data_IF_784367651647
#
_entry.id   IF_784367651647
#
_cell.length_a   1.000
_cell.length_b   1.000
_cell.length_c   1.000
_cell.angle_alpha   90.00
_cell.angle_beta   90.00
_cell.angle_gamma   90.00
#
_symmetry.space_group_name_H-M   'P 1'
#
loop_
_entity.id
_entity.type
_entity.pdbx_description
1 polymer ?
#
# COMPACT_ATOMS: atom_id res chain seq x y z
N UNK A 1 -11.74 4.44 -14.50
CA UNK A 1 -11.42 3.59 -15.93
C UNK A 1 -11.49 1.92 -15.51
N UNK A 2 -11.98 1.11 -15.60
CA UNK A 2 -12.39 -0.59 -15.10
C UNK A 2 -10.90 -1.21 -16.18
N UNK A 3 -10.23 -0.63 -16.47
CA UNK A 3 -8.58 -1.64 -16.35
C UNK A 3 -8.17 -2.98 -15.92
N UNK A 4 -8.32 -3.96 -16.31
CA UNK A 4 -7.69 -4.92 -15.25
C UNK A 4 -5.88 -4.85 -14.90
N UNK A 5 -6.22 -4.55 -13.48
CA UNK A 5 -4.96 -4.38 -12.52
C UNK A 5 -5.02 -4.85 -11.17
N UNK A 6 -3.87 -4.86 -10.79
CA UNK A 6 -3.00 -5.37 -9.82
C UNK A 6 -2.73 -3.99 -8.77
N UNK A 7 -3.38 -4.19 -7.27
CA UNK A 7 -2.87 -2.79 -6.48
C UNK A 7 -1.67 -3.45 -5.22
N UNK A 8 -0.59 -3.29 -5.08
CA UNK A 8 0.18 -3.56 -5.01
C UNK A 8 0.58 -2.88 -3.26
N UNK A 9 0.38 -1.48 -3.10
CA UNK A 9 0.76 -0.73 -2.15
C UNK A 9 -0.59 0.22 -1.62
N UNK A 10 -1.11 -0.39 -0.39
CA UNK A 10 -2.41 -0.11 -0.13
C UNK A 10 -2.79 -0.50 1.24
N UNK A 11 -2.54 0.76 2.42
CA UNK A 11 -2.85 0.26 3.64
C UNK A 11 -4.42 0.02 4.26
N UNK A 12 -4.84 -1.33 4.23
CA UNK A 12 -5.96 -1.38 4.53
C UNK A 12 -6.83 -0.17 5.92
N UNK A 13 -5.64 0.23 6.87
CA UNK A 13 -6.19 1.05 7.64
C UNK A 13 -6.66 2.51 6.62
N UNK A 14 -5.69 2.39 5.78
CA UNK A 14 -5.99 4.09 5.14
C UNK A 14 -7.40 3.90 3.86
N UNK A 15 -8.36 2.88 4.15
CA UNK A 15 -9.42 2.89 3.47
C UNK A 15 -10.59 2.89 4.08
N UNK A 16 -10.30 3.23 5.52
CA UNK A 16 -11.27 3.75 6.72
C UNK A 16 -12.25 4.82 6.14
N UNK A 17 -13.04 4.59 5.34
CA UNK A 17 -14.75 5.85 5.12
C UNK A 17 -15.17 6.58 6.38
N UNK A 18 -15.40 7.67 6.36
CA UNK A 18 -16.20 7.61 7.71
C UNK A 18 -17.28 7.52 8.21
N UNK A 19 -18.15 7.34 6.95
CA UNK A 19 -19.49 5.78 7.42
C UNK A 19 -18.76 5.03 8.03
N UNK A 20 -17.94 4.20 8.01
CA UNK A 20 -17.41 3.03 8.05
C UNK A 20 -16.79 3.36 9.53
N UNK A 21 -15.98 4.55 9.88
CA UNK A 21 -15.54 5.06 11.36
C UNK A 21 -16.92 5.34 12.11
N UNK A 22 -17.80 6.06 11.77
CA UNK A 22 -18.83 6.09 12.41
C UNK A 22 -19.78 5.04 13.04
N UNK A 23 -19.87 3.73 11.91
CA UNK A 23 -20.77 2.78 12.22
C UNK A 23 -19.88 1.67 13.25
N UNK A 24 -18.49 1.78 12.89
CA UNK A 24 -17.61 0.94 13.55
C UNK A 24 -17.42 1.79 15.46
N UNK A 25 -17.45 2.87 15.04
CA UNK A 25 -17.21 3.79 16.47
C UNK A 25 -18.90 3.75 17.38
N UNK A 26 -19.65 3.37 16.77
CA UNK A 26 -21.17 3.31 17.37
C UNK A 26 -21.26 1.82 17.84
N UNK A 27 -20.98 0.53 17.03
CA UNK A 27 -20.69 -0.29 17.46
C UNK A 27 -19.74 -0.99 18.98
N UNK A 28 -18.79 -0.10 18.90
CA UNK A 28 -17.75 -0.37 19.67
C UNK A 28 -17.65 0.77 21.03
N UNK A 29 -18.36 1.62 20.97
CA UNK A 29 -19.07 2.75 22.60
C UNK A 29 -17.81 3.31 21.90
N UNK A 30 -17.02 3.99 20.98
CA UNK A 30 -15.84 4.48 20.63
C UNK A 30 -16.43 5.98 20.39
N UNK A 31 -16.15 6.81 21.05
CA UNK A 31 -16.55 8.43 21.04
C UNK A 31 -15.17 8.75 20.00
N UNK A 32 -15.98 9.46 18.84
CA UNK A 32 -15.35 10.26 18.26
C UNK A 32 -15.12 11.86 18.76
N UNK A 33 -14.15 12.41 18.16
CA UNK A 33 -13.86 13.52 18.12
C UNK A 33 -14.72 14.99 17.17
N UNK A 34 -15.73 14.03 16.35
CA UNK A 34 -16.29 14.61 15.19
C UNK A 34 -17.97 14.44 15.64
N UNK A 35 -18.57 15.34 14.95
CA UNK A 35 -20.20 15.68 15.42
C UNK A 35 -20.91 14.69 13.98
N UNK A 36 -20.01 14.48 12.97
CA UNK A 36 -20.93 13.64 11.77
C UNK A 36 -19.59 13.14 11.02
N UNK A 37 -20.05 12.77 9.60
CA UNK A 37 -19.47 12.24 8.89
C UNK A 37 -18.59 13.25 8.14
N UNK A 38 -19.39 14.49 7.62
CA UNK A 38 -18.89 15.91 7.24
C UNK A 38 -17.85 16.18 7.74
N UNK A 39 -17.89 16.87 9.22
CA UNK A 39 -16.87 16.99 9.79
C UNK A 39 -15.50 16.36 9.76
N UNK A 40 -16.16 14.53 9.77
CA UNK A 40 -14.24 14.17 9.48
C UNK A 40 -14.41 14.16 8.39
N UNK A 41 -14.91 14.35 7.61
CA UNK A 41 -14.10 14.62 5.81
C UNK A 41 -13.54 15.64 5.84
N UNK A 42 -13.77 16.68 6.74
CA UNK A 42 -13.32 18.33 6.52
C UNK A 42 -11.73 17.79 6.71
N UNK A 43 -11.77 16.85 8.06
CA UNK A 43 -10.60 16.33 9.13
C UNK A 43 -9.59 15.97 8.05
N UNK A 44 -9.73 15.21 7.18
CA UNK A 44 -9.07 14.35 6.32
C UNK A 44 -8.13 14.90 5.29
N UNK A 45 -8.62 16.53 5.40
CA UNK A 45 -7.66 17.49 4.61
C UNK A 45 -6.10 17.80 5.83
N UNK A 46 -5.31 17.21 5.91
CA UNK A 46 -4.16 17.66 6.25
C UNK A 46 -3.11 18.36 5.31
N UNK A 47 -2.14 18.95 5.93
CA UNK A 47 -1.06 19.88 5.64
C UNK A 47 0.26 19.26 5.53
N UNK A 48 0.38 17.78 5.85
CA UNK A 48 1.51 17.00 5.41
C UNK A 48 1.63 15.54 6.26
N UNK A 49 2.53 14.69 5.92
CA UNK A 49 2.84 13.53 6.35
C UNK A 49 2.17 13.03 7.86
N UNK A 50 2.33 14.08 8.82
CA UNK A 50 2.58 13.96 10.35
C UNK A 50 1.43 14.27 10.74
N UNK A 51 0.64 15.35 10.25
CA UNK A 51 -0.86 15.08 10.14
C UNK A 51 -1.88 14.65 9.71
N UNK A 52 -1.26 14.23 9.08
CA UNK A 52 -1.92 12.92 8.24
C UNK A 52 -2.56 11.25 9.24
N UNK A 53 -0.75 10.97 9.84
CA UNK A 53 -0.19 10.22 10.65
C UNK A 53 -1.44 10.11 11.53
N UNK A 54 -1.36 11.58 12.33
CA UNK A 54 -2.01 11.73 13.82
C UNK A 54 -3.49 11.21 13.46
N UNK A 55 -4.27 11.57 12.50
CA UNK A 55 -5.53 11.57 12.38
C UNK A 55 -5.92 10.14 11.53
N UNK A 56 -4.90 9.65 11.07
CA UNK A 56 -4.97 7.84 10.58
C UNK A 56 -4.82 7.28 11.74
N UNK A 57 -4.06 7.56 12.79
CA UNK A 57 -3.46 6.70 14.11
C UNK A 57 -5.17 6.81 15.09
N UNK A 58 -5.31 7.73 15.39
CA UNK A 58 -6.79 8.38 15.54
C UNK A 58 -7.74 7.69 15.45
N UNK A 59 -8.05 7.36 14.43
CA UNK A 59 -9.32 6.83 13.26
C UNK A 59 -9.07 5.26 13.85
N UNK A 60 -8.00 4.91 13.80
CA UNK A 60 -8.10 3.14 14.24
C UNK A 60 -8.50 2.82 15.31
N UNK A 61 -8.80 3.86 16.43
CA UNK A 61 -9.27 3.45 17.31
C UNK A 61 -10.50 3.00 17.21
N UNK A 62 -11.43 3.18 16.04
CA UNK A 62 -12.48 2.17 16.38
C UNK A 62 -12.80 0.64 15.70
N UNK A 63 -11.44 0.36 15.45
CA UNK A 63 -11.12 -1.40 14.98
C UNK A 63 -10.50 -2.04 16.43
N UNK A 64 -11.29 -2.53 17.09
CA UNK A 64 -11.32 -3.21 18.42
C UNK A 64 -11.51 -4.74 17.77
N UNK A 65 -12.31 -5.30 17.04
CA UNK A 65 -12.67 -6.86 16.86
C UNK A 65 -12.33 -7.19 15.55
N UNK A 66 -12.38 -8.48 15.58
CA UNK A 66 -12.11 -8.94 14.36
C UNK A 66 -13.12 -8.72 13.08
N UNK A 67 -14.47 -8.97 13.53
CA UNK A 67 -15.37 -8.08 12.45
C UNK A 67 -15.03 -6.70 12.01
N UNK A 68 -14.74 -5.92 12.94
CA UNK A 68 -14.10 -4.52 12.65
C UNK A 68 -12.99 -4.87 11.62
N UNK A 69 -12.02 -5.52 11.57
CA UNK A 69 -11.31 -5.52 10.54
C UNK A 69 -11.85 -6.45 8.97
N UNK A 70 -12.64 -7.25 9.33
CA UNK A 70 -13.29 -8.18 7.90
C UNK A 70 -14.30 -6.98 7.10
N UNK A 71 -15.03 -6.17 8.02
CA UNK A 71 -15.98 -5.05 7.10
C UNK A 71 -15.20 -3.84 6.51
N UNK A 72 -13.86 -3.86 7.29
CA UNK A 72 -13.09 -2.50 6.51
C UNK A 72 -12.50 -3.11 5.40
N UNK A 73 -11.89 -4.74 5.45
CA UNK A 73 -11.46 -5.29 4.43
C UNK A 73 -12.17 -5.19 2.87
N UNK A 74 -13.55 -5.67 3.67
CA UNK A 74 -14.57 -6.34 2.73
C UNK A 74 -15.19 -4.85 1.92
N UNK A 75 -15.04 -3.70 2.88
CA UNK A 75 -15.45 -2.55 1.80
C UNK A 75 -14.48 -2.23 0.86
N UNK A 76 -13.25 -1.80 0.94
CA UNK A 76 -11.98 -1.87 0.60
C UNK A 76 -12.07 -3.03 -0.94
N UNK A 77 -12.15 -4.11 -0.76
CA UNK A 77 -12.00 -5.17 -2.05
C UNK A 77 -13.74 -4.91 -3.26
N UNK A 78 -14.58 -4.65 -1.98
CA UNK A 78 -15.98 -4.39 -2.91
C UNK A 78 -15.39 -2.83 -3.88
N UNK A 79 -15.28 -1.83 -3.58
CA UNK A 79 -14.44 -0.75 -4.37
C UNK A 79 -13.72 -1.12 -5.13
N UNK A 80 -12.54 -1.73 -4.35
CA UNK A 80 -11.60 -2.18 -5.70
C UNK A 80 -12.13 -2.82 -6.69
N UNK A 81 -12.88 -3.74 -6.76
CA UNK A 81 -13.04 -4.79 -7.70
C UNK A 81 -14.11 -3.87 -9.03
N UNK A 82 -14.98 -3.56 -8.36
CA UNK A 82 -15.94 -2.42 -9.36
C UNK A 82 -14.34 -1.37 -10.40
N UNK A 83 -13.43 -1.11 -9.57
CA UNK A 83 -12.26 -0.34 -10.48
C UNK A 83 -11.19 -1.14 -10.99
N UNK A 84 -11.70 -2.58 -11.30
CA UNK A 84 -10.95 -3.29 -12.10
C UNK A 84 -9.92 -4.01 -11.75
N UNK A 85 -9.49 -4.18 -10.74
CA UNK A 85 -8.79 -4.65 -9.59
C UNK A 85 -8.86 -6.36 -9.59
N UNK A 86 -7.74 -6.53 -9.46
CA UNK A 86 -8.21 -8.41 -10.17
C UNK A 86 -6.60 -9.34 -8.65
N UNK A 87 -5.99 -8.36 -8.42
CA UNK A 87 -5.46 -8.64 -7.27
C UNK A 87 -4.94 -7.12 -6.64
N UNK A 88 -4.69 -7.76 -4.95
CA UNK A 88 -4.63 -6.80 -3.86
C UNK A 88 -3.75 -7.08 -3.24
N UNK A 89 -2.71 -6.39 -2.91
CA UNK A 89 -1.59 -6.86 -1.89
C UNK A 89 -1.71 -5.68 -0.77
N UNK A 90 -2.01 -6.30 0.07
CA UNK A 90 -2.99 -5.34 1.35
C UNK A 90 -2.07 -5.22 2.56
N UNK A 91 -1.21 -4.06 3.03
CA UNK A 91 -0.62 -3.35 4.27
C UNK A 91 -1.22 -3.43 5.20
N UNK A 92 -0.74 -3.88 6.20
CA UNK A 92 -1.52 -3.69 7.73
C UNK A 92 -0.37 -3.64 8.51
N UNK A 93 -0.91 -2.62 9.80
CA UNK A 93 -0.14 -2.10 10.68
C UNK A 93 -0.36 -2.34 11.94
N UNK A 94 0.35 -3.60 12.68
CA UNK A 94 -0.08 -4.36 13.60
C UNK A 94 0.20 -3.96 15.13
N UNK A 95 1.45 -3.33 14.85
CA UNK A 95 2.01 -1.96 15.92
C UNK A 95 1.30 -1.19 16.42
N UNK A 96 0.65 -0.61 15.50
CA UNK A 96 -0.76 0.51 15.96
C UNK A 96 -2.00 -0.10 16.60
N UNK A 97 -2.27 -1.58 16.23
CA UNK A 97 -3.39 -2.17 16.85
C UNK A 97 -2.43 -2.51 18.20
N UNK A 98 -1.47 -3.26 18.54
CA UNK A 98 -1.25 -4.11 19.65
C UNK A 98 -0.52 -3.11 20.50
N UNK A 99 -0.64 -1.66 20.22
CA UNK A 99 0.01 -0.65 21.30
C UNK A 99 -1.32 -0.35 21.60
N UNK A 100 -2.54 -0.26 21.32
CA UNK A 100 -4.05 -0.38 21.82
C UNK A 100 -4.50 -1.37 22.60
N UNK A 101 -3.74 -2.62 22.57
CA UNK A 101 -4.16 -3.89 23.24
C UNK A 101 -5.23 -4.65 22.59
N UNK A 102 -5.21 -4.43 20.82
CA UNK A 102 -6.05 -5.11 20.35
C UNK A 102 -5.04 -6.15 19.83
N UNK A 103 -4.70 -7.83 20.15
CA UNK A 103 -4.03 -8.59 19.98
C UNK A 103 -4.00 -9.18 18.65
N UNK A 104 -2.85 -9.13 18.21
CA UNK A 104 -2.36 -9.89 16.37
C UNK A 104 -3.31 -11.43 16.04
N UNK A 105 -3.69 -11.95 16.43
CA UNK A 105 -5.21 -12.54 15.86
C UNK A 105 -6.06 -12.49 15.60
N UNK A 106 -6.95 -11.06 16.56
CA UNK A 106 -7.87 -10.07 16.41
C UNK A 106 -7.77 -9.40 14.70
N UNK A 107 -6.67 -8.96 14.57
CA UNK A 107 -6.46 -8.34 13.36
C UNK A 107 -6.35 -9.16 11.98
N UNK A 108 -5.27 -10.03 11.98
CA UNK A 108 -4.90 -10.97 11.17
C UNK A 108 -6.42 -11.92 10.77
N UNK A 109 -6.81 -12.28 11.76
CA UNK A 109 -8.20 -13.25 11.53
C UNK A 109 -9.35 -12.60 11.49
N UNK A 110 -9.32 -11.04 11.73
CA UNK A 110 -10.45 -10.24 10.92
C UNK A 110 -9.75 -10.26 9.69
N UNK A 111 -9.09 -9.52 9.11
CA UNK A 111 -8.83 -9.06 7.86
C UNK A 111 -8.79 -10.37 6.80
N UNK A 112 -8.38 -11.59 7.44
CA UNK A 112 -8.47 -12.82 6.79
C UNK A 112 -9.73 -13.23 6.47
N UNK A 113 -11.13 -13.26 7.17
CA UNK A 113 -12.38 -13.71 6.67
C UNK A 113 -13.36 -13.01 5.61
N UNK A 114 -12.21 -11.28 4.99
CA UNK A 114 -12.64 -11.13 4.11
C UNK A 114 -11.71 -11.69 3.12
N UNK A 115 -10.27 -11.25 2.94
CA UNK A 115 -9.14 -11.57 1.89
C UNK A 115 -9.77 -12.97 1.35
N UNK A 116 -9.82 -14.54 2.39
CA UNK A 116 -9.89 -15.58 2.18
C UNK A 116 -11.12 -15.72 1.35
N UNK A 117 -11.54 -14.99 1.15
CA UNK A 117 -13.18 -15.01 0.66
C UNK A 117 -13.47 -14.12 -1.04
N UNK A 118 -12.94 -13.07 -0.64
CA UNK A 118 -12.48 -12.01 -1.98
C UNK A 118 -12.37 -12.99 -3.35
N UNK A 119 -11.77 -13.80 -3.52
CA UNK A 119 -11.81 -13.99 -4.74
C UNK A 119 -13.19 -14.83 -5.56
N UNK A 120 -13.85 -15.66 -4.52
CA UNK A 120 -14.87 -15.71 -4.72
C UNK A 120 -16.53 -14.52 -4.56
N UNK A 121 -15.95 -13.83 -4.19
CA UNK A 121 -16.84 -12.82 -3.42
C UNK A 121 -16.97 -11.85 -4.56
N UNK A 122 -15.86 -11.37 -4.94
CA UNK A 122 -15.31 -10.33 -5.29
C UNK A 122 -14.42 -10.63 -6.60
N UNK A 123 -14.12 -11.66 -7.23
CA UNK A 123 -13.17 -12.06 -8.14
C UNK A 123 -11.94 -11.23 -8.18
N UNK A 124 -11.69 -10.97 -6.96
CA UNK A 124 -10.18 -10.38 -6.60
C UNK A 124 -9.14 -11.21 -5.86
N UNK A 125 -7.73 -11.61 -6.19
CA UNK A 125 -7.19 -12.27 -5.62
C UNK A 125 -6.41 -11.74 -4.60
N UNK A 126 -5.52 -12.41 -3.18
CA UNK A 126 -5.63 -11.00 -2.06
C UNK A 126 -3.88 -11.80 -1.58
N UNK A 127 -3.38 -10.73 -1.07
CA UNK A 127 -2.17 -11.49 -0.31
C UNK A 127 -2.01 -10.03 0.76
N UNK A 128 -1.77 -10.33 1.90
CA UNK A 128 -1.90 -9.66 3.29
C UNK A 128 -0.28 -9.70 3.37
N UNK A 129 0.77 -8.48 3.47
CA UNK A 129 1.51 -7.79 3.88
C UNK A 129 1.49 -6.88 5.29
N UNK A 130 2.62 -7.82 6.30
CA UNK A 130 2.68 -7.14 7.49
C UNK A 130 3.85 -5.59 7.62
N UNK A 131 3.72 -4.65 8.08
CA UNK A 131 4.11 -3.75 8.11
C UNK A 131 4.73 -3.49 9.54
N UNK A 132 5.96 -3.01 9.48
CA UNK A 132 6.21 -2.03 10.87
C UNK A 132 6.78 -0.94 10.43
N UNK A 133 6.16 -0.09 11.72
CA UNK A 133 6.34 1.28 11.95
C UNK A 133 8.11 2.04 11.96
N UNK A 134 8.67 2.58 11.21
CA UNK A 134 10.35 2.86 11.12
C UNK A 134 10.72 3.65 12.41
N UNK A 135 9.29 4.64 12.87
CA UNK A 135 9.44 5.44 13.77
C UNK A 135 9.79 4.84 15.22
N UNK A 136 9.28 3.65 15.09
CA UNK A 136 9.35 2.73 16.29
C UNK A 136 10.24 1.65 16.28
N UNK A 137 10.91 1.26 17.55
CA UNK A 137 11.78 1.22 17.98
C UNK A 137 11.87 -0.32 17.26
N UNK A 138 13.01 -0.68 15.94
CA UNK A 138 13.72 -2.14 15.65
C UNK A 138 13.09 -3.53 16.91
N UNK A 139 13.50 -3.18 18.24
CA UNK A 139 13.21 -4.12 19.22
C UNK A 139 11.69 -4.73 19.10
N UNK A 140 10.66 -3.60 18.59
CA UNK A 140 9.35 -3.81 19.00
C UNK A 140 8.66 -4.47 17.60
N UNK A 141 9.37 -4.21 16.58
CA UNK A 141 9.21 -4.48 14.93
C UNK A 141 10.19 -6.09 15.28
N UNK A 142 10.75 -6.61 16.03
CA UNK A 142 10.88 -7.71 16.17
C UNK A 142 9.90 -8.87 16.73
N UNK A 143 9.49 -8.18 18.10
CA UNK A 143 8.27 -8.95 18.79
C UNK A 143 7.23 -8.96 18.07
N UNK A 144 7.19 -7.82 17.09
CA UNK A 144 5.64 -8.15 16.56
C UNK A 144 5.83 -9.59 15.45
N UNK A 145 7.23 -9.20 14.97
CA UNK A 145 7.13 -10.37 13.87
C UNK A 145 7.32 -12.07 14.65
N UNK A 146 7.70 -11.67 16.10
CA UNK A 146 7.26 -13.53 17.15
C UNK A 146 6.03 -13.19 17.12
N UNK A 147 5.19 -12.40 17.21
CA UNK A 147 3.37 -12.34 17.46
C UNK A 147 2.90 -12.91 16.43
N UNK A 148 3.53 -12.55 14.73
CA UNK A 148 3.10 -13.17 13.93
C UNK A 148 3.10 -14.43 13.40
N UNK A 149 4.22 -15.16 14.23
CA UNK A 149 4.48 -16.60 13.48
C UNK A 149 3.38 -17.39 13.50
N UNK A 150 2.44 -17.20 14.61
CA UNK A 150 1.03 -18.63 14.32
C UNK A 150 0.14 -17.92 13.54
N UNK A 151 0.61 -17.00 12.41
CA UNK A 151 -0.53 -16.45 11.35
C UNK A 151 0.42 -16.31 9.99
N UNK A 152 1.59 -17.14 9.88
CA UNK A 152 2.33 -17.03 8.50
C UNK A 152 1.57 -18.02 7.58
N UNK A 153 1.11 -18.31 7.49
CA UNK A 153 -0.14 -19.23 6.35
C UNK A 153 -0.97 -18.19 5.39
N UNK A 154 -1.29 -16.83 6.12
CA UNK A 154 -1.77 -16.17 5.77
C UNK A 154 -0.95 -14.70 5.48
N UNK A 155 -0.29 -14.32 5.70
CA UNK A 155 1.11 -13.22 6.04
C UNK A 155 1.71 -13.68 4.87
N UNK A 156 2.02 -13.00 3.30
CA UNK A 156 2.80 -13.13 2.26
C UNK A 156 4.20 -12.57 2.50
N UNK A 157 4.11 -11.41 3.08
CA UNK A 157 5.55 -10.40 3.11
C UNK A 157 5.44 -9.12 4.97
N UNK A 158 6.51 -8.82 4.79
CA UNK A 158 6.92 -8.24 5.84
C UNK A 158 7.39 -6.50 4.65
N UNK A 159 6.48 -4.95 5.04
CA UNK A 159 7.07 -4.04 4.62
C UNK A 159 7.59 -3.34 5.87
N UNK A 160 7.55 -1.74 5.28
CA UNK A 160 8.08 -1.08 6.05
C UNK A 160 7.83 0.51 5.93
N UNK A 161 7.21 1.27 6.54
CA UNK A 161 6.21 2.31 6.43
C UNK A 161 6.63 3.61 7.60
N UNK A 162 5.72 4.25 7.84
CA UNK A 162 5.48 5.03 8.78
C UNK A 162 6.39 6.14 8.53
N UNK A 163 6.63 7.49 9.27
CA UNK A 163 7.53 8.82 9.28
C UNK A 163 8.72 8.49 8.71
N UNK A 164 9.51 8.51 7.09
CA UNK A 164 10.78 8.14 6.60
C UNK A 164 11.75 8.75 6.92
N UNK A 165 11.78 10.48 6.69
CA UNK A 165 12.65 11.27 7.30
C UNK A 165 13.01 11.18 8.83
N UNK A 166 14.64 10.94 8.99
CA UNK A 166 15.11 10.51 10.12
C UNK A 166 15.43 9.41 10.36
N UNK A 167 14.21 8.22 9.86
CA UNK A 167 14.16 7.25 10.24
C UNK A 167 14.67 5.77 9.18
N UNK A 168 16.05 5.47 8.85
CA UNK A 168 17.03 4.81 7.58
C UNK A 168 16.54 3.57 7.78
N UNK A 169 16.19 2.77 6.85
CA UNK A 169 15.72 1.29 6.52
C UNK A 169 17.02 0.69 7.05
N UNK A 170 18.42 1.01 6.98
CA UNK A 170 18.78 -0.17 7.98
C UNK A 170 19.05 -0.29 9.34
N UNK A 171 18.23 0.64 9.89
CA UNK A 171 17.69 0.34 11.48
C UNK A 171 16.66 -1.25 11.60
N UNK A 172 16.06 -1.48 10.41
CA UNK A 172 15.66 -2.72 10.67
C UNK A 172 16.31 -4.08 9.78
N UNK A 173 17.23 -3.88 9.84
CA UNK A 173 18.22 -5.04 9.29
C UNK A 173 17.74 -6.63 9.56
N UNK A 174 17.84 -6.51 11.54
CA UNK A 174 17.59 -7.96 11.70
C UNK A 174 16.29 -8.09 11.55
N UNK A 175 15.31 -7.59 11.83
CA UNK A 175 14.31 -8.09 11.60
C UNK A 175 13.63 -8.33 10.14
N UNK A 176 14.43 -7.88 9.34
CA UNK A 176 14.35 -8.46 7.56
C UNK A 176 15.06 -9.89 7.93
N UNK A 177 16.34 -9.73 7.81
CA UNK A 177 16.95 -11.22 7.80
C UNK A 177 16.02 -12.09 8.61
N UNK A 178 15.51 -12.42 9.92
CA UNK A 178 14.87 -12.88 10.75
C UNK A 178 13.22 -13.75 9.25
N UNK A 179 12.49 -12.31 9.04
CA UNK A 179 11.63 -12.49 8.58
C UNK A 179 11.85 -13.59 6.61
N UNK A 180 13.30 -13.20 6.55
CA UNK A 180 13.71 -13.73 4.85
C UNK A 180 13.67 -15.14 5.47
N UNK A 181 14.22 -15.52 6.94
CA UNK A 181 14.34 -17.06 7.18
C UNK A 181 13.49 -17.35 7.34
N UNK A 182 12.36 -16.87 7.66
CA UNK A 182 10.87 -17.35 7.55
C UNK A 182 10.04 -17.77 6.51
N UNK A 183 10.89 -17.09 5.27
CA UNK A 183 10.45 -17.00 3.95
C UNK A 183 9.05 -16.16 3.22
N UNK A 184 9.15 -15.03 4.59
CA UNK A 184 8.44 -14.16 4.00
C UNK A 184 9.02 -13.10 2.73
N UNK A 185 8.02 -12.55 1.98
CA UNK A 185 8.45 -11.51 0.97
C UNK A 185 8.73 -9.82 1.58
N UNK A 186 9.58 -9.57 0.89
CA UNK A 186 10.33 -8.23 1.78
C UNK A 186 9.83 -7.00 0.51
N UNK A 187 9.13 -5.82 1.07
CA UNK A 187 8.95 -4.69 0.20
C UNK A 187 9.15 -3.64 1.36
N UNK A 188 9.66 -2.37 1.20
CA UNK A 188 10.09 -0.96 2.19
C UNK A 188 9.63 0.33 1.52
N UNK A 189 8.62 1.16 1.93
CA UNK A 189 8.70 2.67 1.68
C UNK A 189 9.94 2.86 1.85
N UNK A 190 10.60 3.61 0.53
CA UNK A 190 12.11 4.50 0.76
C UNK A 190 11.54 5.36 -0.69
N UNK A 191 12.37 6.54 -0.83
CA UNK A 191 12.00 8.00 -1.21
C UNK A 191 11.21 8.36 -1.75
N UNK A 192 10.55 8.43 -0.90
CA UNK A 192 9.08 8.85 -0.57
C UNK A 192 9.36 10.55 -0.32
N UNK A 193 9.61 10.95 0.83
CA UNK A 193 10.31 11.87 1.37
C UNK A 193 11.91 11.94 2.14
N UNK A 194 12.44 10.52 1.79
CA UNK A 194 13.72 10.27 2.41
C UNK A 194 14.79 10.47 0.92
N UNK A 195 15.73 10.48 1.24
CA UNK A 195 16.64 10.23 -0.19
C UNK A 195 17.15 8.99 -0.72
N UNK A 196 18.02 9.23 -1.74
CA UNK A 196 17.75 8.38 -2.77
C UNK A 196 18.81 6.86 -1.95
N UNK A 197 19.52 7.39 -1.08
CA UNK A 197 20.52 6.71 -0.18
C UNK A 197 19.17 5.71 0.21
N UNK A 198 18.11 6.13 0.39
CA UNK A 198 17.09 5.21 1.21
C UNK A 198 16.60 3.89 0.41
N UNK A 199 16.74 4.18 -0.74
CA UNK A 199 15.74 3.05 -1.71
C UNK A 199 17.30 2.25 -1.86
N UNK A 200 19.06 2.76 -2.24
CA UNK A 200 19.80 1.86 -1.80
C UNK A 200 19.94 1.42 -0.97
N UNK A 201 19.56 1.58 0.83
CA UNK A 201 19.15 0.63 1.56
C UNK A 201 18.10 -0.44 1.91
N UNK A 202 17.13 -0.26 1.41
CA UNK A 202 15.97 -0.90 1.39
C UNK A 202 16.24 -2.61 0.51
N UNK A 203 17.10 -1.91 -1.01
CA UNK A 203 17.86 -2.70 -1.80
C UNK A 203 18.60 -3.27 -1.08
N UNK A 204 19.58 -2.79 -0.28
CA UNK A 204 21.36 -3.98 -0.31
C UNK A 204 21.14 -4.12 1.53
N UNK A 205 20.24 -3.59 2.02
CA UNK A 205 19.97 -3.88 3.41
C UNK A 205 19.07 -5.00 3.80
N UNK A 206 17.94 -4.29 3.55
CA UNK A 206 16.84 -4.74 3.81
C UNK A 206 16.45 -6.26 2.25
N UNK A 207 17.08 -6.00 1.49
CA UNK A 207 16.45 -7.09 0.08
C UNK A 207 15.29 -7.38 0.02
N UNK A 208 14.72 -6.40 0.04
CA UNK A 208 13.31 -5.97 -0.46
C UNK A 208 13.34 -5.67 -2.03
N UNK A 209 12.10 -6.81 -2.54
CA UNK A 209 11.65 -7.40 -3.65
C UNK A 209 11.23 -6.12 -4.96
N UNK A 210 10.65 -5.09 -4.15
CA UNK A 210 10.11 -3.90 -4.86
C UNK A 210 10.31 -3.10 -3.99
N UNK A 211 10.10 -1.58 -4.05
CA UNK A 211 10.24 -0.31 -3.67
C UNK A 211 9.23 0.42 -3.29
N UNK A 212 8.24 0.46 -2.49
CA UNK A 212 7.45 1.73 -1.86
C UNK A 212 7.52 2.73 -2.41
N UNK A 213 6.65 3.61 -3.14
CA UNK A 213 7.26 5.22 -3.85
C UNK A 213 8.48 4.73 -4.46
N UNK A 214 9.64 5.75 -4.24
CA UNK A 214 10.56 5.72 -4.92
C UNK A 214 11.36 6.45 -5.91
N UNK A 215 10.15 7.99 -5.21
CA UNK A 215 10.25 9.07 -6.78
C UNK A 215 10.96 9.60 -6.78
N UNK A 216 12.07 9.66 -5.65
CA UNK A 216 13.36 10.03 -5.43
C UNK A 216 14.37 9.97 -6.35
N UNK A 217 14.35 8.40 -6.72
CA UNK A 217 15.48 7.96 -7.51
C UNK A 217 15.59 8.85 -8.26
N UNK A 218 14.77 9.31 -8.94
CA UNK A 218 15.35 10.65 -10.13
C UNK A 218 16.05 11.51 -10.30
N UNK A 219 16.90 11.91 -8.78
CA UNK A 219 17.39 12.51 -8.12
C UNK A 219 19.20 11.56 -7.97
N UNK A 220 18.78 10.31 -8.26
CA UNK A 220 20.32 9.93 -8.68
C UNK A 220 20.45 9.16 -9.84
N UNK A 221 21.10 9.60 -11.13
CA UNK A 221 21.15 8.61 -12.45
C UNK A 221 21.49 7.53 -12.20
N UNK A 222 22.13 6.56 -11.17
CA UNK A 222 23.33 5.82 -11.20
C UNK A 222 22.38 4.64 -10.61
N UNK A 223 21.81 5.22 -9.68
CA UNK A 223 20.23 4.55 -8.70
C UNK A 223 19.34 4.48 -10.05
N UNK A 224 18.74 5.19 -11.14
CA UNK A 224 17.85 4.88 -11.95
C UNK A 224 18.18 3.68 -12.89
N UNK A 225 19.81 3.80 -13.26
CA UNK A 225 20.05 2.95 -14.14
C UNK A 225 20.20 1.64 -13.59
N UNK A 226 20.50 1.71 -11.96
CA UNK A 226 20.52 -0.05 -11.49
C UNK A 226 19.14 -0.43 -11.43
N UNK A 227 18.14 0.41 -11.11
CA UNK A 227 16.70 0.21 -10.79
C UNK A 227 16.34 -0.65 -12.26
N UNK A 228 16.39 0.09 -13.29
CA UNK A 228 15.64 -0.53 -14.92
C UNK A 228 16.59 -1.84 -15.13
N UNK A 229 18.27 -2.04 -14.84
CA UNK A 229 18.97 -2.97 -15.30
C UNK A 229 18.82 -4.15 -14.43
N UNK A 230 18.09 -4.15 -13.43
CA UNK A 230 17.57 -5.34 -12.39
C UNK A 230 16.10 -5.29 -12.39
N UNK A 231 15.22 -4.91 -12.84
CA UNK A 231 13.83 -4.77 -13.22
C UNK A 231 12.91 -4.32 -11.68
N UNK A 232 13.79 -3.59 -10.62
CA UNK A 232 13.13 -3.69 -9.30
C UNK A 232 11.67 -2.65 -9.73
N UNK A 233 10.24 -3.10 -9.22
CA UNK A 233 9.66 -2.56 -9.09
C UNK A 233 9.36 -1.32 -8.13
N UNK A 234 8.45 0.20 -8.51
CA UNK A 234 8.73 0.82 -8.01
C UNK A 234 6.81 1.29 -7.94
N UNK A 235 6.40 1.43 -6.52
CA UNK A 235 5.02 1.10 -6.57
C UNK A 235 4.48 2.74 -6.10
N UNK A 236 4.10 3.21 -7.25
CA UNK A 236 3.93 4.60 -7.12
C UNK A 236 2.46 5.43 -6.66
N UNK A 237 2.05 6.22 -5.69
CA UNK A 237 1.35 6.48 -4.98
C UNK A 237 0.45 8.16 -6.03
N UNK A 238 0.48 8.22 -6.75
CA UNK A 238 0.30 9.94 -7.00
C UNK A 238 -0.12 10.69 -6.80
N UNK A 239 -1.33 10.54 -6.09
CA UNK A 239 -2.85 11.44 -5.85
C UNK A 239 -2.53 11.28 -3.75
N UNK A 240 -1.69 10.22 -3.51
CA UNK A 240 -0.72 10.28 -2.14
C UNK A 240 0.37 11.29 -2.17
N UNK A 241 1.35 11.65 -3.23
CA UNK A 241 2.21 11.73 -3.16
C UNK A 241 2.62 13.06 -3.33
N UNK A 242 1.26 13.69 -3.95
CA UNK A 242 0.05 15.04 -3.91
C UNK A 242 -0.05 15.58 -2.75
N UNK A 243 -1.40 14.92 -1.95
CA UNK A 243 -1.77 14.98 -0.42
C UNK A 243 -0.70 15.29 0.78
N UNK A 244 0.52 14.48 0.67
CA UNK A 244 1.72 15.05 1.45
C UNK A 244 2.48 15.79 1.22
N UNK A 245 2.14 16.40 -0.24
CA UNK A 245 3.23 17.37 -0.36
C UNK A 245 4.79 16.94 -0.95
N UNK A 246 4.96 15.96 -1.15
CA UNK A 246 6.16 15.23 -1.67
C UNK A 246 6.49 15.41 -3.35
N UNK A 247 5.70 16.20 -3.74
CA UNK A 247 4.80 16.73 -5.23
C UNK A 247 4.06 17.70 -5.21
N UNK A 248 4.33 19.14 -5.91
CA UNK A 248 3.31 19.81 -5.54
C UNK A 248 2.05 20.13 -5.91
N UNK A 249 2.22 19.15 -7.59
CA UNK A 249 0.81 19.27 -8.17
C UNK A 249 0.80 17.87 -8.85
N UNK A 250 0.17 17.19 -9.30
CA UNK A 250 -0.01 16.21 -10.21
C UNK A 250 0.98 16.80 -11.18
N UNK A 251 0.51 17.44 -11.99
CA UNK A 251 1.34 17.93 -13.35
C UNK A 251 2.63 17.77 -13.12
N UNK A 252 3.29 17.76 -12.06
CA UNK A 252 4.90 17.64 -11.88
C UNK A 252 5.39 16.63 -11.32
N UNK A 253 4.31 15.44 -11.36
CA UNK A 253 4.80 14.16 -11.04
C UNK A 253 5.65 13.38 -12.28
N UNK A 254 6.82 12.78 -11.24
CA UNK A 254 7.79 12.18 -12.23
C UNK A 254 7.50 11.41 -12.91
N UNK A 255 6.32 10.55 -12.81
CA UNK A 255 5.53 9.46 -13.56
C UNK A 255 6.03 9.25 -15.21
N UNK A 256 5.52 10.44 -15.68
CA UNK A 256 5.98 10.05 -17.38
C UNK A 256 7.46 10.08 -17.19
N UNK A 257 8.19 10.80 -16.88
CA UNK A 257 10.04 10.43 -17.18
C UNK A 257 10.38 9.66 -16.15
N UNK A 258 10.09 8.90 -15.05
CA UNK A 258 10.01 7.50 -14.82
C UNK A 258 9.95 6.22 -15.70
N UNK A 259 8.93 6.47 -16.54
CA UNK A 259 8.48 5.39 -17.72
C UNK A 259 8.99 5.72 -18.91
N UNK A 260 9.56 6.92 -19.10
CA UNK A 260 10.39 7.04 -20.49
C UNK A 260 11.87 6.82 -20.49
N UNK A 261 12.51 6.68 -18.41
CA UNK A 261 13.85 6.00 -18.30
C UNK A 261 14.03 4.83 -18.43
N UNK A 262 12.57 4.20 -18.66
CA UNK A 262 12.24 2.73 -18.52
C UNK A 262 12.60 1.86 -17.26
N UNK A 263 12.05 2.48 -16.04
CA UNK A 263 11.43 2.40 -14.96
C UNK A 263 10.45 1.48 -15.06
N UNK A 264 10.45 0.25 -13.90
CA UNK A 264 9.15 -0.51 -13.82
C UNK A 264 7.98 -0.03 -12.87
N UNK A 265 7.69 1.04 -13.08
CA UNK A 265 6.61 2.03 -12.15
C UNK A 265 5.29 0.68 -12.44
N UNK A 266 4.73 1.32 -11.50
CA UNK A 266 2.91 0.88 -10.70
C UNK A 266 2.59 1.88 -10.70
N UNK A 267 0.81 1.83 -10.91
CA UNK A 267 0.13 3.16 -10.08
C UNK A 267 -0.64 2.28 -8.92
N UNK A 268 -1.39 2.74 -7.95
CA UNK A 268 -1.34 2.34 -6.40
C UNK A 268 -2.32 3.51 -5.99
N UNK A 269 -3.10 3.35 -4.80
CA UNK A 269 -3.99 4.51 -3.85
C UNK A 269 -3.06 4.41 -2.60
N UNK A 270 -2.42 3.73 -2.02
CA UNK A 270 -1.81 4.07 -1.01
C UNK A 270 -3.18 4.22 0.32
N UNK A 271 -3.40 5.38 1.13
CA UNK A 271 -4.28 5.60 1.77
C UNK A 271 -5.44 6.05 1.08
N UNK A 272 -6.61 5.43 0.13
CA UNK A 272 -7.54 5.62 -0.69
C UNK A 272 -8.52 6.67 -0.04
N UNK A 273 -8.87 6.08 1.45
CA UNK A 273 -9.79 7.42 1.63
C UNK A 273 -9.68 8.44 1.85
N UNK A 274 -8.13 8.57 2.68
CA UNK A 274 -6.90 10.11 3.09
C UNK A 274 -6.93 10.71 1.65
N UNK A 275 -6.72 10.40 0.78
CA UNK A 275 -5.88 10.90 -0.31
C UNK A 275 -7.05 11.11 -1.54
N UNK A 276 -7.92 11.19 -1.84
CA UNK A 276 -9.39 11.24 -2.54
C UNK A 276 -9.26 10.46 -3.87
N UNK A 277 -8.77 9.35 -3.82
CA UNK A 277 -9.46 8.34 -4.78
C UNK A 277 -8.45 6.94 -4.37
N UNK A 278 -9.20 6.23 -4.50
CA UNK A 278 -8.89 4.43 -5.16
C UNK A 278 -8.14 4.56 -6.44
N UNK A 279 -7.57 3.25 -6.30
CA UNK A 279 -6.53 3.04 -7.66
C UNK A 279 -7.17 3.58 -9.33
N UNK A 280 -8.46 2.97 -9.70
CA UNK A 280 -9.27 3.46 -10.38
C UNK A 280 -9.36 5.00 -10.60
N UNK A 281 -9.51 5.65 -9.69
CA UNK A 281 -9.30 7.49 -9.70
C UNK A 281 -8.13 7.39 -9.46
N UNK A 282 -6.83 7.27 -9.50
CA UNK A 282 -5.60 7.73 -9.31
C UNK A 282 -5.06 7.13 -11.26
N UNK A 283 -5.80 6.33 -11.42
CA UNK A 283 -5.52 5.98 -13.11
C UNK A 283 -6.24 7.24 -13.93
N UNK A 284 -7.71 7.34 -13.62
CA UNK A 284 -7.99 8.64 -14.69
C UNK A 284 -7.40 9.99 -14.08
N UNK A 285 -7.07 10.36 -13.02
CA UNK A 285 -5.94 11.34 -12.62
C UNK A 285 -4.95 11.63 -13.51
N UNK A 286 -4.03 10.17 -13.61
CA UNK A 286 -2.44 10.10 -14.35
C UNK A 286 -2.88 10.21 -16.01
N UNK A 287 -4.18 9.63 -16.25
CA UNK A 287 -4.01 9.71 -17.51
C UNK A 287 -4.84 11.53 -18.14
N UNK A 288 -5.75 12.07 -16.81
CA UNK A 288 -6.28 13.11 -17.36
C UNK A 288 -4.88 14.26 -17.23
N UNK A 289 -4.50 14.33 -16.22
CA UNK A 289 -3.16 15.44 -15.84
C UNK A 289 -2.02 15.33 -16.29
N UNK A 290 -1.54 14.25 -16.73
CA UNK A 290 -0.20 14.31 -16.78
C UNK A 290 0.08 13.45 -18.89
N UNK A 291 -1.07 13.12 -18.97
CA UNK A 291 -1.54 12.87 -20.40
C UNK A 291 -1.07 11.70 -20.58
N UNK A 292 -0.68 10.67 -20.01
CA UNK A 292 -0.71 9.20 -20.27
C UNK A 292 -1.88 8.48 -21.12
N UNK A 293 -1.45 8.11 -22.82
CA UNK A 293 -2.03 7.61 -23.42
C UNK A 293 -2.20 6.16 -23.06
N UNK A 294 -3.21 5.77 -23.98
CA UNK A 294 -3.23 4.08 -23.40
C UNK A 294 -2.17 3.05 -23.34
N UNK A 295 -1.40 3.47 -24.23
CA UNK A 295 -0.45 2.51 -24.09
C UNK A 295 0.23 2.50 -22.93
N UNK A 296 0.70 3.70 -22.30
CA UNK A 296 1.37 3.60 -21.40
C UNK A 296 0.45 3.35 -19.80
N UNK A 297 -1.05 3.24 -20.30
CA UNK A 297 -1.75 3.28 -18.96
C UNK A 297 -1.82 1.42 -19.40
N UNK A 298 -2.00 0.90 -20.15
CA UNK A 298 -2.06 -0.62 -20.33
C UNK A 298 -0.88 -1.31 -19.88
N UNK A 299 0.53 -0.42 -20.01
CA UNK A 299 2.50 -0.65 -19.33
C UNK A 299 1.79 -0.39 -18.05
N UNK A 300 1.34 0.67 -17.52
CA UNK A 300 1.49 0.66 -15.73
C UNK A 300 0.67 -0.94 -14.78
N UNK A 301 -0.47 -1.21 -16.10
CA UNK A 301 -1.62 -2.24 -15.37
C UNK A 301 -0.95 -3.43 -15.86
N UNK A 302 0.31 -3.77 -16.64
CA UNK A 302 1.01 -5.22 -17.03
C UNK A 302 2.06 -5.13 -16.18
N UNK A 303 2.60 -3.88 -15.86
CA UNK A 303 3.82 -3.55 -14.80
C UNK A 303 3.32 -4.09 -13.26
N UNK A 304 1.92 -3.83 -12.68
CA UNK A 304 1.39 -4.32 -11.73
C UNK A 304 0.97 -5.98 -11.30
N UNK A 305 0.69 -6.36 -12.91
CA UNK A 305 0.86 -7.95 -12.60
C UNK A 305 2.29 -8.47 -12.30
N UNK A 306 3.41 -8.18 -13.27
CA UNK A 306 4.90 -8.02 -13.23
C UNK A 306 5.25 -8.21 -11.89
N UNK A 307 4.88 -7.10 -11.09
CA UNK A 307 5.65 -6.78 -9.80
C UNK A 307 4.97 -7.30 -8.86
N UNK A 308 3.55 -8.01 -8.89
CA UNK A 308 3.04 -8.66 -7.71
C UNK A 308 3.50 -9.79 -7.11
N UNK A 309 3.50 -10.53 -6.10
CA UNK A 309 4.07 -12.07 -5.52
C UNK A 309 3.17 -12.94 -6.42
N UNK A 310 2.83 -12.73 -7.35
CA UNK A 310 1.75 -13.88 -8.53
C UNK A 310 2.60 -14.74 -8.61
N UNK A 311 3.75 -15.08 -8.92
CA UNK A 311 4.86 -15.60 -9.06
C UNK A 311 4.84 -17.25 -9.00
N UNK A 312 4.04 -17.48 -7.65
CA UNK A 312 3.75 -18.68 -7.02
C UNK A 312 2.41 -19.47 -8.06
N UNK A 313 1.75 -18.62 -8.56
CA UNK A 313 0.38 -18.99 -9.34
C UNK A 313 0.55 -18.55 -10.53
N UNK A 314 1.57 -18.38 -11.88
CA UNK A 314 2.16 -18.53 -12.78
C UNK A 314 0.44 -18.59 -13.91
N UNK A 315 -0.06 -19.32 -13.81
CA UNK A 315 -1.35 -19.38 -14.92
C UNK A 315 -2.25 -18.16 -14.10
N UNK A 316 -2.35 -17.92 -12.98
CA UNK A 316 -3.11 -17.22 -12.85
C UNK A 316 -2.71 -15.75 -12.99
N UNK A 317 -1.33 -15.24 -12.96
CA UNK A 317 -0.80 -13.65 -13.59
C UNK A 317 -0.91 -14.44 -15.13
N UNK A 318 -0.63 -15.17 -15.76
CA UNK A 318 -0.91 -14.77 -17.44
C UNK A 318 -2.12 -14.77 -17.97
N UNK A 319 -3.28 -15.18 -16.79
CA UNK A 319 -4.60 -15.20 -17.70
C UNK A 319 -4.83 -13.64 -16.91
N UNK A 320 -4.29 -12.96 -15.88
CA UNK A 320 -4.57 -11.01 -15.98
C UNK A 320 -3.55 -10.19 -16.60
N UNK A 321 -2.60 -10.84 -16.94
CA UNK A 321 -2.00 -10.11 -17.82
C UNK A 321 -2.44 -10.69 -19.88
N UNK A 322 -3.26 -11.39 -19.82
CA UNK A 322 -4.23 -11.55 -20.98
C UNK A 322 -5.48 -10.57 -20.88
N UNK A 323 -5.98 -10.43 -19.77
CA UNK A 323 -7.05 -9.45 -19.59
C UNK A 323 -6.60 -7.99 -19.84
N UNK A 324 -5.45 -7.22 -19.46
CA UNK A 324 -4.59 -6.07 -19.85
C UNK A 324 -4.64 -5.96 -21.10
N UNK A 325 -4.24 -6.63 -21.92
CA UNK A 325 -4.02 -6.81 -23.20
C UNK A 325 -5.38 -6.54 -24.34
N UNK A 326 -6.25 -7.56 -23.95
CA UNK A 326 -7.12 -7.82 -24.04
C UNK A 326 -7.88 -6.14 -23.87
N UNK A 327 -7.91 -5.60 -23.39
CA UNK A 327 -8.65 -4.14 -23.08
C UNK A 327 -8.64 -3.10 -23.86
N UNK A 328 -9.90 -3.15 -24.10
CA UNK A 328 -9.98 -1.73 -25.41
C UNK A 328 -10.62 -0.42 -24.61
N UNK A 329 -10.09 0.65 -24.81
CA UNK A 329 -10.49 1.58 -24.01
C UNK A 329 -11.41 2.11 -24.37
N UNK A 330 -11.80 3.12 -23.95
CA UNK A 330 -13.64 3.82 -24.17
C UNK A 330 -13.52 4.69 -25.07
#
# INVERSE_FOLDING_TARGET
MPLPKAELHLHVEGTLEPELAFELAARNGVELPYVDTDALREAYRFEDLQTFLNLYYELMAVLRTERDFEDLADAYLARAAAQGVRHAEIFFDPQAHLARGVGMGTVVDGLWRALGRSQEKHGVSTRLIMCFLRDESAESAMETLEAAKPYLDRIAGIGLDSAEAGHPPAKFREVYEAAAALGLRRVAHAGEEGPPEYIAQALDVLGVERVDHGLRCMEDPELVARLVRDRIPLTLCPLSNVRLRAVGTLADHPLPAMLDAGLLCTVNSDDPAYFGGYVGDTFDAVRDTLGLGEDRLRELARNSFLASFLEYDEELRRRYLAEVEAYEFP
#
